data_IF_238935507856
#
_entry.id   IF_238935507856
#
_cell.length_a   1.000
_cell.length_b   1.000
_cell.length_c   1.000
_cell.angle_alpha   90.00
_cell.angle_beta   90.00
_cell.angle_gamma   90.00
#
_symmetry.space_group_name_H-M   'P 1'
#
loop_
_entity.id
_entity.type
_entity.pdbx_description
1 polymer ?
#
# COMPACT_ATOMS: atom_id res chain seq x y z
N UNK A 1 2.29 4.25 17.54
CA UNK A 1 1.80 2.91 16.70
C UNK A 1 2.61 3.45 15.53
N UNK A 2 2.98 2.30 14.75
CA UNK A 2 3.52 2.85 13.39
C UNK A 2 3.07 1.36 12.68
N UNK A 3 3.04 2.05 11.20
CA UNK A 3 2.98 1.89 10.00
C UNK A 3 3.91 2.11 8.98
N UNK A 4 3.29 1.53 7.56
CA UNK A 4 4.29 1.53 6.43
C UNK A 4 2.96 1.91 5.27
N UNK A 5 3.56 2.83 4.72
CA UNK A 5 2.57 3.06 3.29
C UNK A 5 3.21 2.44 2.35
N UNK A 6 2.94 1.67 1.46
CA UNK A 6 4.27 0.97 -0.13
C UNK A 6 3.23 1.74 -0.95
N UNK A 7 3.35 3.11 -1.32
CA UNK A 7 2.97 3.10 -2.60
C UNK A 7 3.48 3.09 -3.96
N UNK A 8 2.80 2.90 -4.91
CA UNK A 8 3.24 2.46 -6.59
C UNK A 8 2.13 1.94 -7.37
N UNK A 9 2.78 1.92 -8.52
CA UNK A 9 2.04 1.39 -9.77
C UNK A 9 2.14 -0.53 -9.56
N UNK A 10 1.12 -0.76 -10.47
CA UNK A 10 1.00 -2.36 -10.70
C UNK A 10 2.31 -2.71 -11.32
N UNK A 11 2.65 -3.87 -10.71
CA UNK A 11 4.25 -4.36 -10.19
C UNK A 11 5.40 -3.74 -9.94
N UNK A 12 5.34 -2.63 -9.65
CA UNK A 12 6.31 -1.99 -8.42
C UNK A 12 7.24 -3.27 -8.05
N UNK A 13 6.31 -3.69 -7.22
CA UNK A 13 7.60 -4.46 -6.23
C UNK A 13 6.50 -5.14 -4.79
N UNK A 14 5.48 -4.43 -4.73
CA UNK A 14 4.42 -4.09 -3.17
C UNK A 14 5.05 -5.25 -2.76
N UNK A 15 4.17 -6.48 -2.91
CA UNK A 15 4.41 -7.42 -2.34
C UNK A 15 5.04 -8.29 -2.06
N UNK A 16 6.14 -8.45 -2.89
CA UNK A 16 7.81 -8.77 -3.18
C UNK A 16 8.57 -8.02 -1.91
N UNK A 17 8.20 -6.88 -1.76
CA UNK A 17 9.16 -5.93 -0.26
C UNK A 17 8.42 -6.17 0.85
N UNK A 18 6.74 -6.27 0.82
CA UNK A 18 5.65 -6.83 1.54
C UNK A 18 6.80 -7.96 2.51
N UNK A 19 6.78 -8.99 1.58
CA UNK A 19 7.39 -10.68 2.07
C UNK A 19 8.82 -10.35 2.66
N UNK A 20 9.76 -9.37 1.86
CA UNK A 20 10.86 -9.46 2.47
C UNK A 20 10.58 -8.49 4.13
N UNK A 21 9.99 -7.17 3.82
CA UNK A 21 9.38 -6.80 5.21
C UNK A 21 9.25 -7.99 6.33
N UNK A 22 8.60 -8.38 6.09
CA UNK A 22 7.84 -9.61 6.86
C UNK A 22 9.18 -10.74 7.52
N UNK A 23 10.13 -11.06 6.38
CA UNK A 23 10.84 -12.13 6.54
C UNK A 23 11.81 -11.52 7.65
N UNK A 24 12.20 -10.28 7.73
CA UNK A 24 13.06 -9.12 7.92
C UNK A 24 12.38 -9.04 9.83
N UNK A 25 11.40 -8.70 10.04
CA UNK A 25 11.00 -8.52 11.32
C UNK A 25 9.03 -9.21 11.04
N UNK A 26 8.67 -9.83 11.55
CA UNK A 26 7.45 -10.27 11.59
C UNK A 26 6.67 -9.58 12.34
N UNK A 27 6.82 -8.13 12.88
CA UNK A 27 5.84 -7.22 12.97
C UNK A 27 5.11 -6.30 11.49
N UNK A 28 5.98 -6.56 10.67
CA UNK A 28 5.13 -6.22 9.49
C UNK A 28 3.92 -7.20 8.47
N UNK A 29 3.27 -6.87 8.86
CA UNK A 29 2.26 -7.73 7.98
C UNK A 29 1.39 -6.91 6.76
N UNK A 30 0.94 -7.38 6.03
CA UNK A 30 0.23 -7.08 5.26
C UNK A 30 -0.76 -6.61 5.64
N UNK A 31 -1.53 -5.03 5.19
CA UNK A 31 -2.34 -4.83 5.58
C UNK A 31 -3.66 -5.14 4.44
N UNK A 32 -4.47 -5.86 4.85
CA UNK A 32 -5.77 -6.95 3.64
C UNK A 32 -6.46 -5.64 3.61
N UNK A 33 -7.04 -5.67 2.88
CA UNK A 33 -7.72 -4.48 2.51
C UNK A 33 -9.18 -5.49 1.96
N UNK A 34 -10.42 -4.68 2.32
CA UNK A 34 -11.74 -5.46 1.47
C UNK A 34 -11.92 -5.37 0.68
N UNK A 35 -12.40 -6.25 0.01
CA UNK A 35 -12.78 -6.58 -1.57
C UNK A 35 -13.95 -7.25 -1.61
N UNK A 36 -15.04 -6.26 -2.48
CA UNK A 36 -16.41 -6.88 -3.01
C UNK A 36 -16.11 -6.99 -4.73
N UNK A 37 -16.65 -8.06 -5.08
CA UNK A 37 -16.55 -8.02 -6.94
C UNK A 37 -15.30 -9.52 -7.22
N UNK A 38 -15.50 -9.55 -8.07
CA UNK A 38 -14.85 -10.23 -9.34
C UNK A 38 -12.86 -10.43 -8.84
N UNK A 39 -12.36 -11.53 -9.54
CA UNK A 39 -11.51 -11.45 -9.44
C UNK A 39 -10.33 -12.24 -8.30
N UNK A 40 -8.53 -11.63 -8.26
CA UNK A 40 -8.50 -12.27 -7.55
C UNK A 40 -9.07 -12.03 -6.27
N UNK A 41 -8.96 -12.92 -5.19
CA UNK A 41 -8.88 -13.10 -3.83
C UNK A 41 -8.02 -12.99 -3.04
N UNK A 42 -7.01 -13.65 -2.80
CA UNK A 42 -5.89 -14.06 -2.03
C UNK A 42 -5.33 -12.50 -1.71
N UNK A 43 -4.70 -11.87 -0.48
CA UNK A 43 -4.57 -10.62 0.07
C UNK A 43 -5.30 -9.80 -0.04
N UNK A 44 -6.55 -10.54 -0.13
CA UNK A 44 -7.89 -9.51 0.52
C UNK A 44 -8.70 -10.16 1.37
N UNK A 45 -9.46 -8.99 2.33
CA UNK A 45 -10.81 -9.65 2.92
C UNK A 45 -11.60 -9.69 2.26
N UNK A 46 -12.33 -10.95 1.77
CA UNK A 46 -13.44 -10.67 1.10
C UNK A 46 -14.60 -10.33 1.57
N UNK A 47 -15.59 -9.61 1.05
CA UNK A 47 -16.99 -9.10 1.70
C UNK A 47 -18.22 -8.82 0.67
N UNK A 48 -19.00 -8.80 0.90
CA UNK A 48 -19.91 -8.22 0.17
C UNK A 48 -20.44 -6.56 0.13
N UNK A 49 -20.86 -5.99 -1.06
CA UNK A 49 -21.38 -5.02 -1.59
C UNK A 49 -22.44 -4.27 -0.42
N UNK A 50 -23.20 -4.78 0.29
CA UNK A 50 -24.22 -4.37 1.24
C UNK A 50 -22.88 -3.93 2.48
N UNK A 51 -21.90 -4.67 2.94
CA UNK A 51 -21.21 -4.70 4.28
C UNK A 51 -20.55 -3.38 3.87
N UNK A 52 -19.63 -3.08 2.97
CA UNK A 52 -19.15 -1.96 2.23
C UNK A 52 -20.56 -0.25 2.18
N UNK A 53 -21.18 -0.76 2.04
CA UNK A 53 -22.37 0.23 2.21
C UNK A 53 -22.26 0.43 3.26
N UNK A 54 -22.93 -0.28 4.72
CA UNK A 54 -22.66 -0.64 5.73
C UNK A 54 -21.94 0.20 6.73
N UNK A 55 -20.44 0.17 6.37
CA UNK A 55 -19.03 0.76 6.66
C UNK A 55 -19.21 2.34 6.52
N UNK A 56 -19.48 2.58 4.83
CA UNK A 56 -19.62 3.80 4.71
C UNK A 56 -20.78 4.70 5.43
N UNK A 57 -21.62 4.21 5.61
CA UNK A 57 -22.95 4.67 6.54
C UNK A 57 -22.53 5.04 8.15
N UNK A 58 -21.42 3.66 8.57
CA UNK A 58 -20.61 4.12 10.09
C UNK A 58 -19.60 5.61 9.82
N UNK A 59 -19.03 5.76 8.80
CA UNK A 59 -17.93 6.39 8.56
C UNK A 59 -17.02 5.63 8.66
N UNK A 60 -16.82 4.43 8.57
CA UNK A 60 -15.78 3.48 8.95
C UNK A 60 -14.74 3.50 7.56
N UNK A 61 -15.32 3.96 6.41
CA UNK A 61 -14.57 3.96 5.23
C UNK A 61 -13.31 4.57 4.94
N UNK A 62 -11.88 4.68 5.02
CA UNK A 62 -10.89 5.63 5.10
C UNK A 62 -10.63 6.18 3.55
N UNK A 63 -10.74 4.85 2.51
CA UNK A 63 -10.35 5.18 1.34
C UNK A 63 -11.13 4.04 0.51
N UNK A 64 -12.17 4.02 -0.59
CA UNK A 64 -12.36 3.24 -1.69
C UNK A 64 -12.16 3.50 -2.49
N UNK A 65 -11.45 2.42 -3.82
CA UNK A 65 -11.32 2.75 -4.96
C UNK A 65 -12.41 1.69 -5.88
N UNK A 66 -12.99 1.54 -6.81
CA UNK A 66 -13.04 0.72 -7.78
C UNK A 66 -12.32 0.09 -8.75
N UNK A 67 -11.47 -0.72 -8.92
CA UNK A 67 -11.03 -1.23 -10.25
C UNK A 67 -11.53 -2.94 -10.60
N UNK A 68 -11.32 -3.26 -11.97
CA UNK A 68 -11.35 -4.22 -12.34
C UNK A 68 -12.82 -4.77 -12.43
N UNK A 69 -14.12 -4.32 -12.10
CA UNK A 69 -15.14 -4.60 -11.45
C UNK A 69 -15.21 -5.00 -10.13
N UNK A 70 -14.27 -4.33 -8.89
CA UNK A 70 -14.47 -4.94 -7.89
C UNK A 70 -14.58 -3.78 -7.06
N UNK A 71 -14.64 -3.74 -5.89
CA UNK A 71 -14.62 -2.61 -5.18
C UNK A 71 -13.37 -2.74 -3.91
N UNK A 72 -13.14 -1.64 -3.27
CA UNK A 72 -11.60 -2.27 -2.88
C UNK A 72 -11.66 -1.28 -1.27
N UNK A 73 -11.59 -1.47 -0.23
CA UNK A 73 -11.91 -0.71 0.75
C UNK A 73 -10.62 -0.70 2.01
N UNK A 74 -10.17 0.37 2.36
CA UNK A 74 -9.30 0.82 3.93
C UNK A 74 -10.45 1.20 4.66
N UNK A 75 -10.45 0.35 5.70
CA UNK A 75 -11.63 0.33 6.65
C UNK A 75 -10.90 0.96 8.04
N UNK A 76 -10.96 1.74 8.60
CA UNK A 76 -10.78 1.96 10.01
C UNK A 76 -10.60 1.36 11.27
N UNK A 77 -11.23 0.41 11.38
CA UNK A 77 -11.25 -0.67 12.54
C UNK A 77 -10.39 -1.74 12.55
N UNK A 78 -10.01 -2.22 11.12
CA UNK A 78 -8.94 -2.72 10.32
C UNK A 78 -7.69 -2.46 10.63
N UNK A 79 -7.15 -0.98 10.43
CA UNK A 79 -6.41 -0.56 10.27
C UNK A 79 -5.85 0.10 11.70
N UNK A 80 -6.52 0.47 13.11
CA UNK A 80 -6.68 0.43 14.32
C UNK A 80 -5.78 -0.63 14.65
N UNK A 81 -6.58 -1.83 14.27
CA UNK A 81 -6.04 -3.03 14.89
C UNK A 81 -4.86 -3.64 14.22
N UNK A 82 -4.55 -3.12 13.46
CA UNK A 82 -3.32 -3.95 12.54
C UNK A 82 -2.20 -2.78 13.29
N UNK A 83 -2.28 -1.64 13.27
CA UNK A 83 -1.53 -0.74 13.80
C UNK A 83 -1.47 -0.87 15.66
N UNK A 84 -2.44 -1.59 16.72
CA UNK A 84 -2.29 -2.23 17.77
C UNK A 84 -1.49 -3.53 17.88
N UNK A 85 -1.74 -4.68 16.52
CA UNK A 85 -0.89 -5.71 16.53
C UNK A 85 0.74 -5.43 16.01
N UNK A 86 0.85 -4.16 15.27
CA UNK A 86 2.24 -4.65 14.67
C UNK A 86 2.32 -3.35 13.87
N UNK A 87 3.33 -3.80 12.63
CA UNK A 87 3.73 -2.29 12.17
C UNK A 87 2.60 -3.10 10.12
N UNK A 88 1.62 -2.55 10.38
CA UNK A 88 0.53 -2.95 8.94
C UNK A 88 1.32 -1.91 7.62
N UNK A 89 1.56 -2.79 6.65
CA UNK A 89 2.06 -2.43 5.33
C UNK A 89 0.61 -2.10 4.38
N UNK A 90 0.41 -0.93 4.18
CA UNK A 90 -1.08 -0.96 3.13
C UNK A 90 -0.32 -0.66 1.88
N UNK A 91 -0.99 -0.98 0.76
CA UNK A 91 -0.52 -1.19 -0.67
C UNK A 91 -1.55 0.06 -1.22
N UNK A 92 -0.85 1.24 -1.46
CA UNK A 92 -1.65 2.04 -2.14
C UNK A 92 -1.38 2.49 -3.90
N UNK A 93 -2.21 3.25 -4.68
CA UNK A 93 -2.07 3.31 -6.27
C UNK A 93 -2.61 4.70 -6.50
N UNK A 94 -3.09 5.00 -5.41
CA UNK A 94 -3.77 6.86 -5.98
C UNK A 94 -3.55 7.69 -4.31
N UNK A 95 -2.57 8.82 -4.85
CA UNK A 95 -2.21 9.96 -4.03
C UNK A 95 -2.92 9.88 -2.51
N UNK A 96 -4.38 10.61 -3.31
CA UNK A 96 -5.56 11.14 -1.79
C UNK A 96 -5.65 9.48 -0.78
N UNK A 97 -5.45 8.58 -1.24
CA UNK A 97 -5.62 7.50 -0.39
C UNK A 97 -4.30 7.43 0.42
N UNK A 98 -2.98 7.88 0.11
CA UNK A 98 -2.01 8.29 1.29
C UNK A 98 -2.31 9.01 2.29
N UNK A 99 -3.26 10.24 2.14
CA UNK A 99 -3.41 11.05 2.94
C UNK A 99 -4.19 10.65 3.72
N UNK A 100 -5.65 10.21 2.92
CA UNK A 100 -6.97 9.33 3.63
C UNK A 100 -5.78 8.31 4.71
N UNK A 101 -5.19 7.49 4.83
CA UNK A 101 -4.72 6.81 5.82
C UNK A 101 -4.03 7.39 6.75
N UNK A 102 -3.43 8.33 6.28
CA UNK A 102 -2.44 9.04 7.38
C UNK A 102 -3.28 10.57 7.94
N UNK A 103 -4.05 11.21 7.45
CA UNK A 103 -5.77 11.42 8.73
C UNK A 103 -6.56 10.27 9.45
N UNK A 104 -6.52 8.98 8.94
CA UNK A 104 -7.52 8.27 9.49
C UNK A 104 -6.94 7.85 10.80
N UNK A 105 -5.76 7.88 11.11
CA UNK A 105 -5.09 7.60 12.47
C UNK A 105 -3.91 8.43 12.73
N UNK A 106 -3.78 9.60 13.20
CA UNK A 106 -3.23 11.06 13.36
C UNK A 106 -1.98 10.80 14.07
N UNK A 107 -2.18 9.54 15.14
CA UNK A 107 -1.35 9.73 15.73
C UNK A 107 -0.39 8.28 15.51
N UNK A 108 -0.86 7.54 14.70
CA UNK A 108 0.66 6.41 14.07
C UNK A 108 1.32 7.29 13.44
N UNK A 109 2.76 6.79 13.51
CA UNK A 109 3.73 7.20 12.41
C UNK A 109 3.58 6.14 11.39
N UNK A 110 3.20 7.07 9.98
CA UNK A 110 3.73 6.28 8.57
C UNK A 110 5.10 6.41 8.28
N UNK A 111 5.78 5.19 7.71
CA UNK A 111 6.80 5.46 6.98
C UNK A 111 6.02 5.70 5.40
N UNK A 112 6.28 6.51 4.67
CA UNK A 112 5.35 6.57 3.23
C UNK A 112 6.40 6.35 1.91
N UNK A 113 6.57 5.02 0.95
CA UNK A 113 7.60 4.39 0.81
C UNK A 113 6.72 4.54 -0.65
N UNK A 114 7.63 5.31 -1.66
CA UNK A 114 7.39 5.38 -3.02
C UNK A 114 7.86 4.13 -3.98
N UNK A 115 7.75 3.33 -4.20
CA UNK A 115 7.68 1.97 -5.48
C UNK A 115 7.76 2.09 -6.49
N UNK A 116 8.36 2.15 -7.61
CA UNK A 116 8.58 2.07 -8.90
C UNK A 116 9.52 1.53 -9.44
N UNK A 117 9.40 1.26 -10.80
CA UNK A 117 10.37 0.66 -12.02
C UNK A 117 9.90 0.94 -13.51
N UNK A 118 11.12 1.31 -14.12
CA UNK A 118 11.15 1.40 -15.41
C UNK A 118 9.84 0.65 -16.49
N UNK A 119 8.93 1.37 -17.10
CA UNK A 119 7.89 0.66 -17.59
C UNK A 119 7.79 -0.31 -18.31
N UNK A 120 9.08 -0.92 -19.02
CA UNK A 120 9.77 -1.78 -19.66
C UNK A 120 9.26 -3.06 -18.83
N UNK A 121 10.24 -2.90 -17.27
CA UNK A 121 10.27 -3.36 -16.78
C UNK A 121 8.79 -3.76 -16.12
N UNK A 122 8.14 -2.72 -15.69
CA UNK A 122 6.77 -3.55 -15.60
C UNK A 122 6.19 -4.09 -16.40
N UNK A 123 5.70 -3.68 -17.70
CA UNK A 123 5.45 -4.41 -18.55
C UNK A 123 5.94 -5.87 -18.73
N UNK A 124 6.73 -6.26 -18.52
CA UNK A 124 7.58 -7.35 -18.67
C UNK A 124 6.89 -8.11 -17.36
N UNK A 125 6.77 -7.24 -16.51
CA UNK A 125 6.22 -8.03 -15.27
C UNK A 125 4.99 -8.24 -15.05
N UNK A 126 4.18 -7.60 -15.79
CA UNK A 126 2.68 -7.97 -15.65
C UNK A 126 2.29 -9.13 -16.60
N UNK A 127 2.79 -8.57 -18.14
CA UNK A 127 2.79 -10.14 -19.21
C UNK A 127 3.45 -11.45 -18.21
N UNK A 128 4.04 -11.23 -17.57
CA UNK A 128 4.62 -12.40 -17.09
C UNK A 128 3.47 -13.50 -15.99
N UNK A 129 2.90 -12.61 -15.07
CA UNK A 129 1.94 -12.69 -14.45
C UNK A 129 0.75 -13.91 -14.74
N UNK A 130 0.40 -13.72 -16.14
CA UNK A 130 -0.70 -14.61 -17.03
C UNK A 130 -2.10 -14.57 -16.55
N UNK A 131 -2.61 -12.92 -15.78
CA UNK A 131 -3.86 -12.80 -15.06
C UNK A 131 -5.12 -12.26 -16.62
N UNK A 132 -4.54 -12.35 -17.38
CA UNK A 132 -5.68 -11.80 -18.09
C UNK A 132 -5.95 -10.48 -17.97
N UNK A 133 -5.60 -9.59 -17.13
CA UNK A 133 -6.08 -8.75 -16.96
C UNK A 133 -4.60 -7.12 -17.18
N UNK A 134 -3.75 -7.76 -18.49
CA UNK A 134 -2.73 -7.39 -18.69
C UNK A 134 -2.85 -5.58 -18.75
N UNK A 135 -3.46 -5.09 -20.30
CA UNK A 135 -3.69 -4.24 -20.82
C UNK A 135 -4.47 -3.13 -19.59
N UNK A 136 -5.82 -3.88 -18.18
CA UNK A 136 -5.84 -2.69 -17.72
C UNK A 136 -4.85 -2.53 -16.72
N UNK A 137 -3.85 -3.35 -16.31
CA UNK A 137 -2.65 -2.95 -15.50
C UNK A 137 -1.86 -1.71 -15.99
N UNK A 138 -1.32 -2.25 -17.23
CA UNK A 138 -0.36 -1.27 -18.12
C UNK A 138 -1.00 0.00 -17.33
N UNK A 139 -2.49 0.22 -18.19
CA UNK A 139 -3.22 1.37 -17.98
C UNK A 139 -2.98 1.92 -17.02
N UNK A 140 -3.30 1.45 -15.67
CA UNK A 140 -3.40 1.33 -14.39
C UNK A 140 -1.59 2.13 -13.92
N UNK A 141 -0.72 1.47 -14.85
CA UNK A 141 0.54 2.02 -14.48
C UNK A 141 0.55 3.42 -14.81
N UNK A 142 0.56 3.86 -16.29
CA UNK A 142 0.38 5.00 -16.94
C UNK A 142 -0.44 5.82 -16.18
N UNK A 143 -1.41 5.54 -15.68
CA UNK A 143 -2.35 6.55 -14.60
C UNK A 143 -1.70 6.69 -13.09
N UNK A 144 -0.55 5.90 -12.93
CA UNK A 144 0.00 6.06 -11.55
C UNK A 144 0.81 7.24 -11.11
N UNK A 145 0.79 8.11 -11.19
CA UNK A 145 1.15 9.80 -10.79
C UNK A 145 2.85 9.44 -9.57
N UNK A 146 3.88 9.67 -10.33
CA UNK A 146 4.79 9.84 -8.87
C UNK A 146 4.59 10.50 -7.39
N UNK A 147 4.63 9.83 -6.99
CA UNK A 147 4.81 10.33 -5.00
C UNK A 147 5.89 11.43 -4.84
N UNK A 148 5.72 12.69 -4.58
CA UNK A 148 7.01 13.40 -4.33
C UNK A 148 7.19 13.32 -3.04
N UNK A 149 5.97 13.38 -2.23
CA UNK A 149 6.31 13.59 -0.89
C UNK A 149 6.49 12.52 -0.41
N UNK A 150 7.39 11.53 -0.64
CA UNK A 150 7.30 9.74 0.20
C UNK A 150 8.92 10.16 1.35
N UNK A 151 9.09 9.56 2.41
CA UNK A 151 10.30 8.88 3.27
C UNK A 151 11.12 9.02 2.37
N UNK A 152 10.85 7.50 1.45
CA UNK A 152 12.08 6.89 0.62
C UNK A 152 11.17 6.62 -0.86
N UNK A 153 11.96 6.77 -2.30
CA UNK A 153 12.12 6.21 -2.97
C UNK A 153 12.61 5.06 -3.94
N UNK A 154 12.45 4.56 -4.07
CA UNK A 154 13.20 2.76 -4.30
C UNK A 154 12.30 2.36 -6.43
N UNK A 155 13.69 2.55 -6.70
CA UNK A 155 13.62 1.86 -7.93
C UNK A 155 13.91 0.12 -7.57
N UNK A 156 12.91 -0.51 -7.70
CA UNK A 156 12.58 -2.13 -7.82
C UNK A 156 13.46 -2.98 -9.13
N UNK A 157 13.63 -2.01 -10.29
CA UNK A 157 14.56 -3.21 -10.82
C UNK A 157 15.96 -2.93 -10.22
N UNK A 158 16.44 -1.92 -9.79
CA UNK A 158 17.76 -1.65 -9.06
C UNK A 158 18.37 -2.18 -7.86
N UNK A 159 17.03 -1.86 -6.43
CA UNK A 159 17.06 -2.00 -5.31
C UNK A 159 16.45 -3.63 -5.17
N UNK A 160 17.36 -4.67 -4.83
CA UNK A 160 16.67 -5.94 -4.48
C UNK A 160 15.63 -5.60 -3.27
N UNK A 161 14.71 -6.94 -3.31
CA UNK A 161 13.45 -6.85 -2.43
C UNK A 161 13.98 -7.09 -1.02
N UNK A 162 15.22 -7.37 -0.50
CA UNK A 162 16.02 -7.77 1.17
C UNK A 162 16.34 -6.32 1.41
N UNK A 163 17.23 -5.61 0.41
CA UNK A 163 17.75 -3.89 0.60
C UNK A 163 16.75 -3.29 0.86
N UNK A 164 15.78 -3.08 -0.03
CA UNK A 164 14.53 -2.35 -0.02
C UNK A 164 13.87 -2.52 1.65
N UNK A 165 13.49 -3.52 2.18
CA UNK A 165 13.09 -3.99 3.44
C UNK A 165 13.62 -3.32 4.36
N UNK A 166 15.10 -3.50 4.07
CA UNK A 166 16.56 -3.17 5.47
C UNK A 166 16.04 -1.40 5.45
N UNK A 167 16.25 -0.59 4.00
CA UNK A 167 16.19 0.78 3.82
C UNK A 167 14.91 1.23 4.84
N UNK A 168 13.80 0.28 4.41
CA UNK A 168 12.34 0.74 4.82
C UNK A 168 12.43 0.47 6.49
N UNK A 169 13.25 -0.43 6.48
CA UNK A 169 12.91 -0.78 8.65
C UNK A 169 13.76 0.17 8.91
N UNK A 170 15.00 0.43 8.48
CA UNK A 170 15.72 1.47 9.42
C UNK A 170 14.83 3.16 9.05
N UNK A 171 14.27 2.97 8.22
CA UNK A 171 13.45 4.44 8.43
C UNK A 171 11.97 4.56 9.27
N UNK A 172 11.61 3.57 8.94
CA UNK A 172 9.89 2.68 9.40
C UNK A 172 10.51 3.24 11.87
N UNK A 173 11.80 2.92 11.53
CA UNK A 173 11.68 3.23 13.15
C UNK A 173 12.81 3.86 13.52
N UNK A 174 13.36 4.43 12.47
CA UNK A 174 14.20 6.28 12.96
C UNK A 174 12.87 7.39 14.17
N UNK A 175 13.76 7.80 14.75
CA UNK A 175 12.93 8.47 15.79
C UNK A 175 13.17 9.85 15.05
N UNK A 176 12.90 10.22 13.63
CA UNK A 176 12.95 11.55 13.39
C UNK A 176 12.10 12.65 13.66
N UNK A 177 12.02 13.08 14.75
CA UNK A 177 11.65 14.36 14.99
C UNK A 177 11.52 15.13 13.92
N UNK A 178 10.27 15.92 13.92
CA UNK A 178 9.65 16.59 12.67
C UNK A 178 11.31 18.06 12.67
N UNK A 179 11.58 18.47 11.99
CA UNK A 179 12.68 19.45 11.69
C UNK A 179 11.40 20.50 12.40
N UNK A 180 11.80 21.14 14.24
CA UNK A 180 11.40 21.89 14.70
C UNK A 180 11.47 23.06 14.03
N UNK A 181 10.30 24.04 13.15
CA UNK A 181 9.75 25.10 12.94
C UNK A 181 10.46 26.08 14.21
N UNK A 182 11.91 26.18 13.74
CA UNK A 182 11.99 27.87 14.61
C UNK A 182 11.35 29.49 13.85
N UNK A 183 10.71 29.66 14.99
CA UNK A 183 10.03 30.68 14.52
C UNK A 183 11.18 32.17 14.33
#
# INVERSE_FOLDING_TARGET
MRGVILYGPPAAGKDTVTAALHALDTRYSLFQRLKAGPGRTTGYRMTSEATLDELGRNGDVVWENGRYGARYVVDRPSLIEGLSAGMPVVHLGQRPAVDAVRAAVPDARWCVVYLWCPRDVAVQRIVARRTGDTEARIRAWDDTEPLAESDLTLNTAEVPPQLAAELIHHHALADTQPPAFRD
#
